data_IF_411005449028
#
_entry.id   IF_411005449028
#
_cell.length_a   1.000
_cell.length_b   1.000
_cell.length_c   1.000
_cell.angle_alpha   90.00
_cell.angle_beta   90.00
_cell.angle_gamma   90.00
#
_symmetry.space_group_name_H-M   'P 1'
#
loop_
_entity.id
_entity.type
_entity.pdbx_description
1 polymer ?
#
# COMPACT_ATOMS: atom_id res chain seq x y z
N UNK A 1 9.55 -7.75 28.60
CA UNK A 1 9.22 -7.54 27.03
C UNK A 1 8.74 -8.50 26.39
N UNK A 2 8.07 -8.21 25.78
CA UNK A 2 6.80 -9.73 25.30
C UNK A 2 7.48 -9.71 23.58
N UNK A 3 7.89 -10.89 23.13
CA UNK A 3 8.71 -11.52 22.40
C UNK A 3 7.80 -12.31 21.39
N UNK A 4 6.40 -11.98 21.38
CA UNK A 4 5.22 -12.37 20.72
C UNK A 4 5.90 -12.28 19.01
N UNK A 5 5.59 -13.27 18.28
CA UNK A 5 5.96 -12.77 16.48
C UNK A 5 5.07 -11.99 15.92
N UNK A 6 3.87 -11.64 16.88
CA UNK A 6 3.05 -10.66 16.38
C UNK A 6 3.28 -9.19 16.46
N UNK A 7 4.61 -9.03 17.23
CA UNK A 7 5.02 -7.12 17.64
C UNK A 7 5.31 -6.84 16.42
N UNK A 8 5.92 -7.21 15.51
CA UNK A 8 6.96 -7.20 13.99
C UNK A 8 5.23 -6.68 12.89
N UNK A 9 4.66 -7.54 13.07
CA UNK A 9 3.19 -7.12 12.44
C UNK A 9 2.84 -6.35 13.37
N UNK A 10 1.98 -5.69 14.04
CA UNK A 10 1.61 -4.51 14.59
C UNK A 10 2.62 -3.44 14.25
N UNK A 11 3.88 -3.42 13.95
CA UNK A 11 4.68 -2.35 14.08
C UNK A 11 4.65 -1.76 12.70
N UNK A 12 4.32 -2.79 11.62
CA UNK A 12 4.06 -2.64 9.84
C UNK A 12 2.59 -2.40 9.62
N UNK A 13 1.79 -2.92 10.60
CA UNK A 13 0.30 -2.28 10.40
C UNK A 13 -0.04 -1.09 11.23
N UNK A 14 1.01 -0.26 12.19
CA UNK A 14 1.03 1.04 12.33
C UNK A 14 1.69 2.01 11.62
N UNK A 15 2.55 2.04 11.08
CA UNK A 15 3.67 2.60 10.00
C UNK A 15 3.18 2.15 8.68
N UNK A 16 2.32 1.70 7.44
CA UNK A 16 2.18 1.45 6.30
C UNK A 16 0.49 1.09 6.36
N UNK A 17 0.17 1.75 5.24
CA UNK A 17 -1.23 1.52 4.46
C UNK A 17 -1.38 0.96 3.46
N UNK A 18 -2.18 -0.08 2.89
CA UNK A 18 -2.37 -1.22 2.14
C UNK A 18 -3.47 -0.02 0.67
N UNK A 19 -3.35 -0.77 -0.50
CA UNK A 19 -3.91 0.08 -1.48
C UNK A 19 -5.41 -0.20 -1.67
N UNK A 20 -5.95 -1.52 -0.71
CA UNK A 20 -7.00 -1.93 -1.07
C UNK A 20 -7.03 -2.97 0.54
N UNK A 21 -8.15 -2.88 1.15
CA UNK A 21 -8.76 -3.47 2.05
C UNK A 21 -9.30 -4.64 2.47
N UNK A 22 -9.73 -5.77 2.85
CA UNK A 22 -10.68 -6.73 2.77
C UNK A 22 -11.68 -5.88 4.34
N UNK A 23 -12.40 -6.11 4.10
CA UNK A 23 -13.70 -6.12 5.29
C UNK A 23 -13.60 -7.22 5.84
N UNK A 24 -14.85 -7.63 7.50
CA UNK A 24 -14.78 -8.41 8.00
C UNK A 24 -16.00 -10.04 6.75
N UNK A 25 -16.48 -9.32 6.42
CA UNK A 25 -17.02 -10.08 5.08
C UNK A 25 -16.23 -10.29 3.33
N UNK A 26 -15.25 -10.09 3.40
CA UNK A 26 -14.37 -10.23 2.42
C UNK A 26 -14.43 -9.57 1.04
N UNK A 27 -15.44 -7.75 1.31
CA UNK A 27 -15.38 -6.75 0.33
C UNK A 27 -13.91 -6.46 0.22
N UNK A 28 -14.14 -5.20 -0.81
CA UNK A 28 -12.59 -4.59 -1.23
C UNK A 28 -12.76 -3.31 -1.19
N UNK A 29 -12.50 -2.36 0.33
CA UNK A 29 -12.69 -1.38 1.18
C UNK A 29 -11.37 -0.66 0.44
N UNK A 30 -11.71 0.99 0.16
CA UNK A 30 -10.62 1.61 -0.39
C UNK A 30 -9.50 1.89 0.78
N UNK A 31 -8.34 1.89 0.69
CA UNK A 31 -7.51 2.27 1.08
C UNK A 31 -6.99 3.67 0.48
N UNK A 32 -5.16 3.71 0.12
CA UNK A 32 -4.64 4.48 -0.91
C UNK A 32 -5.19 3.86 -2.11
N UNK A 33 -5.47 3.38 -2.25
CA UNK A 33 -6.33 3.35 -3.84
C UNK A 33 -7.80 3.55 -3.65
N UNK A 34 -8.41 4.57 -4.18
CA UNK A 34 -10.09 5.07 -4.52
C UNK A 34 -10.81 4.02 -5.28
N UNK A 35 -10.25 3.67 -6.05
CA UNK A 35 -11.06 3.17 -7.02
C UNK A 35 -10.36 1.96 -7.77
N UNK A 36 -11.07 0.81 -8.61
CA UNK A 36 -10.00 -0.35 -9.56
C UNK A 36 -10.89 -0.21 -10.58
N UNK A 37 -10.49 -1.28 -11.73
CA UNK A 37 -11.15 -1.83 -12.17
C UNK A 37 -10.14 -2.84 -13.21
N UNK A 38 -10.52 -4.40 -13.42
CA UNK A 38 -9.95 -4.83 -14.26
C UNK A 38 -10.09 -5.15 -15.75
N UNK A 39 -8.57 -4.73 -16.02
CA UNK A 39 -8.61 -4.61 -17.23
C UNK A 39 -8.41 -6.05 -17.64
N UNK A 40 -8.08 -7.08 -17.25
CA UNK A 40 -7.85 -8.68 -17.55
C UNK A 40 -7.34 -9.45 -16.38
N UNK A 41 -7.75 -10.49 -16.54
CA UNK A 41 -7.65 -11.78 -15.80
C UNK A 41 -6.08 -11.11 -14.63
N UNK A 42 -5.67 -10.77 -14.67
CA UNK A 42 -4.10 -10.52 -14.48
C UNK A 42 -3.52 -9.04 -14.05
N UNK A 43 -4.70 -8.22 -14.18
CA UNK A 43 -4.27 -6.19 -14.17
C UNK A 43 -5.32 -5.79 -13.69
N UNK A 44 -5.14 -5.21 -12.76
CA UNK A 44 -5.88 -4.31 -11.99
C UNK A 44 -5.21 -2.46 -11.93
N UNK A 45 -6.27 -1.97 -12.57
CA UNK A 45 -5.81 -0.41 -13.01
C UNK A 45 -7.04 0.35 -11.82
N UNK A 46 -6.12 0.80 -11.05
CA UNK A 46 -6.00 1.52 -9.72
C UNK A 46 -6.29 3.27 -10.03
N UNK A 47 -7.09 3.67 -9.16
CA UNK A 47 -7.05 5.45 -8.83
C UNK A 47 -6.28 5.52 -7.54
N UNK A 48 -5.10 6.93 -7.52
CA UNK A 48 -4.33 6.87 -5.94
C UNK A 48 -5.30 7.58 -5.83
N UNK A 49 -5.48 7.85 -3.97
CA UNK A 49 -5.37 8.39 -3.09
C UNK A 49 -5.09 10.07 -2.91
N UNK A 50 -5.03 10.89 -3.59
CA UNK A 50 -4.64 12.49 -3.79
C UNK A 50 -4.06 13.18 -2.48
N UNK A 51 -2.95 14.11 -3.04
CA UNK A 51 -2.41 14.38 -1.54
C UNK A 51 -2.05 13.69 -0.21
N UNK A 52 -1.71 12.36 -0.81
CA UNK A 52 -0.71 11.63 0.20
C UNK A 52 0.65 11.96 0.16
N UNK A 53 1.45 11.31 1.44
CA UNK A 53 2.58 11.71 1.44
C UNK A 53 3.17 10.62 2.25
N UNK A 54 3.86 10.53 2.25
CA UNK A 54 5.18 9.31 3.05
C UNK A 54 5.46 10.50 4.32
N UNK A 55 6.44 9.32 5.37
CA UNK A 55 6.44 10.29 6.62
C UNK A 55 7.49 11.01 6.37
N UNK A 56 8.33 10.86 5.10
CA UNK A 56 9.29 11.71 4.97
C UNK A 56 8.85 13.10 3.78
N UNK A 57 8.05 13.16 3.76
CA UNK A 57 7.07 14.70 2.91
C UNK A 57 6.99 14.35 1.46
N UNK A 58 7.87 13.08 1.13
CA UNK A 58 7.57 12.47 -0.36
C UNK A 58 6.13 12.23 -0.77
N UNK A 59 5.80 12.87 -2.01
CA UNK A 59 4.10 12.79 -2.42
C UNK A 59 3.91 11.39 -3.01
N UNK A 60 3.59 10.80 -2.50
CA UNK A 60 2.91 8.99 -3.02
C UNK A 60 1.91 9.59 -4.11
N UNK A 61 2.83 9.33 -5.42
CA UNK A 61 2.15 9.13 -6.32
C UNK A 61 2.71 7.49 -7.83
N UNK A 62 2.05 7.82 -9.16
CA UNK A 62 2.39 6.71 -9.79
C UNK A 62 3.82 6.27 -9.89
N UNK A 63 4.55 7.20 -9.51
CA UNK A 63 5.78 6.68 -9.74
C UNK A 63 6.66 5.53 -8.61
N UNK A 64 5.84 5.61 -7.52
CA UNK A 64 5.93 5.01 -5.91
C UNK A 64 4.94 3.43 -6.64
N UNK A 65 4.19 3.83 -7.14
CA UNK A 65 2.75 2.62 -7.40
C UNK A 65 3.70 1.63 -8.24
N UNK A 66 4.95 2.16 -9.12
CA UNK A 66 5.39 1.25 -10.52
C UNK A 66 6.98 0.73 -9.74
N UNK A 67 7.03 0.89 -8.58
CA UNK A 67 8.01 0.57 -7.70
C UNK A 67 8.49 -1.24 -7.81
N UNK A 68 7.13 -1.59 -7.10
CA UNK A 68 6.94 -3.12 -7.00
C UNK A 68 6.55 -3.96 -8.18
N UNK A 69 7.05 -3.55 -9.62
CA UNK A 69 6.97 -4.25 -10.83
C UNK A 69 8.22 -4.03 -11.27
N UNK A 70 8.77 -3.13 -10.68
CA UNK A 70 11.34 -2.87 -11.32
C UNK A 70 11.97 -3.22 -10.21
N UNK A 71 12.46 -4.58 -9.99
CA UNK A 71 13.82 -4.83 -9.58
C UNK A 71 14.48 -4.32 -8.50
N UNK A 72 14.31 -3.03 -9.09
CA UNK A 72 15.74 -2.05 -9.03
C UNK A 72 15.74 -0.54 -8.31
N UNK A 73 14.55 0.04 -7.88
CA UNK A 73 14.57 1.00 -6.86
C UNK A 73 13.54 0.86 -5.64
N UNK A 74 14.60 0.16 -4.88
CA UNK A 74 13.82 0.72 -3.27
C UNK A 74 14.46 1.95 -3.49
N UNK A 75 13.94 3.54 -3.32
CA UNK A 75 14.59 4.19 -1.95
C UNK A 75 14.39 3.48 -0.87
N UNK A 76 15.64 3.72 -0.38
CA UNK A 76 16.08 3.51 1.11
C UNK A 76 15.01 4.17 1.94
N UNK A 77 13.92 3.05 2.93
CA UNK A 77 13.44 3.35 3.69
C UNK A 77 13.64 4.12 5.09
N UNK A 78 13.94 4.90 5.62
CA UNK A 78 14.10 5.36 7.20
C UNK A 78 13.05 6.24 7.18
#
# INVERSE_FOLDING_TARGET
MDKSPRNSQYVVLNVFEHLVELDTDGQLLPGLGTSWQLLNDRTLEGKLRQWVKFHNSEVFDREYGTAYSRPSLFPLLV
#
